data_IF_035445666324
#
_entry.id   IF_035445666324
#
_cell.length_a   1.000
_cell.length_b   1.000
_cell.length_c   1.000
_cell.angle_alpha   90.00
_cell.angle_beta   90.00
_cell.angle_gamma   90.00
#
_symmetry.space_group_name_H-M   'P 1'
#
loop_
_entity.id
_entity.type
_entity.pdbx_description
1 polymer ?
#
# COMPACT_ATOMS: atom_id res chain seq x y z
N UNK A 1 -35.63 15.56 -14.07
CA UNK A 1 -36.10 14.02 -13.98
C UNK A 1 -36.62 13.18 -15.49
N UNK A 2 -35.79 12.52 -16.02
CA UNK A 2 -36.36 12.26 -17.35
C UNK A 2 -38.03 11.32 -17.19
N UNK A 3 -38.85 11.51 -18.01
CA UNK A 3 -39.71 10.80 -17.88
C UNK A 3 -39.91 9.48 -19.00
N UNK A 4 -40.74 8.17 -18.34
CA UNK A 4 -40.03 7.18 -19.31
C UNK A 4 -40.27 7.09 -20.57
N UNK A 5 -41.30 7.84 -20.85
CA UNK A 5 -41.57 7.88 -22.72
C UNK A 5 -40.67 8.55 -23.23
N UNK A 6 -38.85 9.91 -22.40
CA UNK A 6 -38.03 10.38 -23.54
C UNK A 6 -36.91 9.16 -22.93
N UNK A 7 -36.88 8.00 -22.30
CA UNK A 7 -35.81 7.03 -21.85
C UNK A 7 -36.25 6.34 -23.12
N UNK A 8 -37.41 5.48 -23.07
CA UNK A 8 -37.42 4.27 -23.97
C UNK A 8 -37.47 5.30 -25.44
N UNK A 9 -38.14 6.29 -26.26
CA UNK A 9 -37.82 6.98 -27.54
C UNK A 9 -36.60 7.18 -27.05
N UNK A 10 -35.47 7.61 -26.49
CA UNK A 10 -34.33 7.89 -27.01
C UNK A 10 -33.25 6.33 -27.22
N UNK A 11 -34.06 4.88 -26.74
CA UNK A 11 -33.56 4.13 -26.65
C UNK A 11 -34.17 3.56 -27.89
N UNK A 12 -35.26 3.53 -28.66
CA UNK A 12 -35.88 3.36 -29.60
C UNK A 12 -34.84 3.95 -30.60
N UNK A 13 -34.82 5.21 -30.72
CA UNK A 13 -33.74 5.76 -31.73
C UNK A 13 -32.25 5.17 -32.13
N UNK A 14 -31.78 4.35 -30.52
CA UNK A 14 -30.21 4.36 -30.86
C UNK A 14 -30.41 2.42 -31.38
N UNK A 15 -31.96 2.02 -30.93
CA UNK A 15 -31.68 0.54 -31.23
C UNK A 15 -31.75 0.41 -32.91
N UNK A 16 -32.47 1.57 -33.57
CA UNK A 16 -32.57 1.95 -35.06
C UNK A 16 -31.95 2.56 -35.87
N UNK A 17 -30.80 3.45 -35.17
CA UNK A 17 -30.05 3.86 -36.29
C UNK A 17 -28.16 4.16 -35.44
N UNK A 18 -27.93 3.43 -34.11
CA UNK A 18 -27.19 3.16 -33.93
C UNK A 18 -26.12 4.22 -32.97
N UNK A 19 -26.72 5.41 -32.83
CA UNK A 19 -26.40 6.43 -32.55
C UNK A 19 -26.54 6.57 -31.05
N UNK A 20 -25.70 7.24 -30.25
CA UNK A 20 -25.76 7.07 -28.64
C UNK A 20 -26.66 7.25 -28.15
N UNK A 21 -27.56 6.82 -26.82
CA UNK A 21 -28.99 7.65 -26.70
C UNK A 21 -28.51 8.81 -26.12
N UNK A 22 -29.40 9.94 -26.51
CA UNK A 22 -29.16 11.42 -26.11
C UNK A 22 -30.46 11.85 -25.95
N UNK A 23 -30.68 12.55 -24.44
CA UNK A 23 -31.82 13.40 -23.96
C UNK A 23 -32.39 14.02 -25.15
N UNK A 24 -33.86 14.08 -25.63
CA UNK A 24 -34.04 14.76 -26.66
C UNK A 24 -33.80 16.26 -26.09
N UNK A 25 -33.32 16.80 -26.41
CA UNK A 25 -33.45 18.40 -26.65
C UNK A 25 -33.18 19.34 -25.74
N UNK A 26 -31.59 18.99 -25.20
CA UNK A 26 -31.19 20.44 -24.00
C UNK A 26 -31.88 20.19 -22.84
N UNK A 27 -32.60 19.68 -22.12
CA UNK A 27 -33.35 19.89 -20.60
C UNK A 27 -32.41 18.72 -19.82
N UNK A 28 -32.21 18.30 -20.49
CA UNK A 28 -31.79 17.34 -19.32
C UNK A 28 -30.02 16.41 -19.47
N UNK A 29 -28.89 17.06 -18.46
CA UNK A 29 -27.77 16.19 -19.06
C UNK A 29 -27.14 15.33 -18.00
N UNK A 30 -28.31 14.67 -18.15
CA UNK A 30 -28.07 13.11 -17.03
C UNK A 30 -27.63 11.86 -17.62
N UNK A 31 -26.94 11.20 -16.98
CA UNK A 31 -26.73 9.64 -17.33
C UNK A 31 -27.22 8.75 -16.92
N UNK A 32 -27.46 7.75 -17.21
CA UNK A 32 -28.26 6.55 -16.61
C UNK A 32 -27.33 5.97 -16.00
N UNK A 33 -27.99 5.45 -14.29
CA UNK A 33 -26.58 4.65 -13.73
C UNK A 33 -27.33 2.89 -14.39
N UNK A 34 -26.04 2.11 -13.80
CA UNK A 34 -26.85 0.74 -13.76
C UNK A 34 -28.07 0.21 -13.11
N UNK A 35 -28.34 0.68 -12.53
CA UNK A 35 -29.53 0.46 -11.08
C UNK A 35 -30.85 1.28 -11.97
N UNK A 36 -30.37 2.37 -12.56
CA UNK A 36 -31.46 2.81 -13.29
C UNK A 36 -32.17 2.13 -14.41
N UNK A 37 -31.00 1.45 -15.27
CA UNK A 37 -31.20 0.57 -16.44
C UNK A 37 -32.33 -0.62 -15.79
N UNK A 38 -31.65 -1.38 -14.61
CA UNK A 38 -32.28 -2.47 -14.16
C UNK A 38 -33.38 -2.67 -13.62
N UNK A 39 -34.14 -1.13 -13.33
CA UNK A 39 -35.41 -0.83 -12.83
C UNK A 39 -36.93 -0.56 -13.95
N UNK A 40 -36.02 -0.83 -15.17
CA UNK A 40 -37.20 -0.49 -17.15
C UNK A 40 -37.40 -1.53 -17.14
N UNK A 41 -38.70 -1.40 -17.47
CA UNK A 41 -39.53 -2.66 -17.37
C UNK A 41 -39.47 -3.31 -18.94
N UNK A 42 -38.33 -3.48 -18.97
CA UNK A 42 -37.38 -3.86 -20.72
C UNK A 42 -37.30 -5.74 -20.47
N UNK A 43 -37.16 -6.33 -21.35
CA UNK A 43 -37.31 -7.34 -21.30
C UNK A 43 -35.85 -7.46 -21.45
N UNK A 44 -35.29 -9.13 -20.91
CA UNK A 44 -33.96 -9.16 -20.31
C UNK A 44 -33.06 -9.30 -21.32
N UNK A 45 -32.91 -9.33 -22.38
CA UNK A 45 -32.01 -9.42 -23.26
C UNK A 45 -31.45 -7.85 -23.65
N UNK A 46 -32.61 -7.06 -23.71
CA UNK A 46 -32.44 -5.31 -23.76
C UNK A 46 -31.51 -5.29 -22.56
N UNK A 47 -32.31 -5.24 -21.26
CA UNK A 47 -31.96 -5.24 -20.11
C UNK A 47 -29.93 -5.06 -20.35
N UNK A 48 -29.58 -6.32 -20.27
CA UNK A 48 -28.14 -6.75 -20.40
C UNK A 48 -27.49 -6.24 -21.51
N UNK A 49 -28.07 -5.73 -22.67
CA UNK A 49 -27.26 -4.68 -23.79
C UNK A 49 -27.04 -3.54 -22.84
N UNK A 50 -27.87 -3.24 -22.80
CA UNK A 50 -27.64 -1.45 -21.59
C UNK A 50 -26.87 -1.70 -20.24
N UNK A 51 -27.12 -3.12 -19.83
CA UNK A 51 -25.93 -2.80 -18.92
C UNK A 51 -24.72 -2.91 -18.93
N UNK A 52 -24.13 -3.55 -20.24
CA UNK A 52 -22.71 -3.72 -21.13
C UNK A 52 -22.21 -2.29 -20.92
N UNK A 53 -23.71 -1.41 -21.62
CA UNK A 53 -23.11 0.38 -22.21
C UNK A 53 -23.19 1.10 -20.79
N UNK A 54 -23.70 1.25 -19.89
CA UNK A 54 -23.79 1.92 -18.62
C UNK A 54 -22.11 1.57 -17.90
N UNK A 55 -21.65 2.44 -18.43
CA UNK A 55 -19.96 2.63 -17.85
C UNK A 55 -19.99 2.44 -16.33
N UNK A 56 -20.79 3.37 -15.80
CA UNK A 56 -20.39 3.77 -14.23
C UNK A 56 -21.43 2.61 -13.03
N UNK A 57 -20.76 2.51 -12.03
CA UNK A 57 -21.26 1.80 -10.92
C UNK A 57 -21.81 3.58 -10.00
N UNK A 58 -23.18 3.75 -10.02
CA UNK A 58 -23.29 4.76 -9.49
C UNK A 58 -24.51 4.65 -8.87
N UNK A 59 -23.97 4.79 -7.56
CA UNK A 59 -25.21 5.28 -6.78
C UNK A 59 -25.73 6.38 -6.23
N UNK A 60 -26.93 6.74 -5.83
CA UNK A 60 -27.88 8.11 -6.11
C UNK A 60 -26.94 8.69 -4.48
N UNK A 61 -26.28 10.03 -4.82
CA UNK A 61 -26.17 10.97 -3.91
C UNK A 61 -26.95 11.55 -3.23
N UNK A 62 -27.38 11.55 -2.14
CA UNK A 62 -29.04 12.60 -1.28
C UNK A 62 -28.39 14.19 -1.30
N UNK A 63 -29.07 14.76 -2.41
CA UNK A 63 -28.55 16.35 -2.28
C UNK A 63 -28.61 16.53 -1.06
N UNK A 64 -29.18 16.15 0.63
CA UNK A 64 -29.20 17.09 1.52
C UNK A 64 -27.81 16.58 2.45
N UNK A 65 -28.05 15.07 2.57
CA UNK A 65 -27.16 15.10 3.35
C UNK A 65 -25.34 14.77 2.60
N UNK A 66 -25.45 14.63 1.40
CA UNK A 66 -24.16 14.19 0.24
C UNK A 66 -23.94 12.76 0.82
N UNK A 67 -24.71 12.25 1.32
CA UNK A 67 -24.31 10.64 1.49
C UNK A 67 -24.66 9.92 0.31
N UNK A 68 -23.61 9.05 -0.29
CA UNK A 68 -24.27 7.73 -0.89
C UNK A 68 -25.45 6.93 -0.30
N UNK A 69 -26.62 6.63 -0.92
CA UNK A 69 -27.82 6.07 -0.87
C UNK A 69 -27.44 4.61 -0.69
N UNK A 70 -27.88 3.59 0.18
CA UNK A 70 -27.90 2.39 -0.36
C UNK A 70 -29.68 2.20 -0.53
N UNK A 71 -30.26 2.01 -1.66
CA UNK A 71 -31.61 2.42 -1.54
C UNK A 71 -32.17 1.05 -2.59
N UNK A 72 -33.67 0.21 -2.01
CA UNK A 72 -33.75 -0.70 -3.06
C UNK A 72 -35.09 -0.78 -4.23
N UNK A 73 -35.05 0.82 -3.84
CA UNK A 73 -36.74 0.98 -4.92
C UNK A 73 -36.07 2.20 -5.14
N UNK A 74 -36.79 3.13 -6.22
CA UNK A 74 -37.21 4.71 -6.22
C UNK A 74 -37.50 5.21 -5.53
N UNK A 75 -38.25 4.70 -4.27
CA UNK A 75 -39.46 5.37 -3.25
C UNK A 75 -38.49 5.29 -2.07
N UNK A 76 -37.88 4.55 -1.98
CA UNK A 76 -37.18 4.65 -0.61
C UNK A 76 -35.91 5.47 -0.73
N UNK A 77 -35.74 5.71 -2.01
CA UNK A 77 -34.54 7.21 -1.76
C UNK A 77 -35.12 8.14 -1.81
N UNK A 78 -36.89 8.07 -2.46
CA UNK A 78 -37.49 9.83 -2.20
C UNK A 78 -37.70 9.86 -1.03
N UNK A 79 -38.12 8.96 0.08
CA UNK A 79 -38.37 8.70 1.47
C UNK A 79 -36.97 9.29 2.32
N UNK A 80 -35.97 8.75 1.44
CA UNK A 80 -34.65 8.92 2.53
C UNK A 80 -34.24 10.64 2.23
N UNK A 81 -34.83 11.23 0.80
CA UNK A 81 -34.06 12.34 0.35
C UNK A 81 -35.57 13.63 1.24
N UNK A 82 -36.62 13.28 1.57
CA UNK A 82 -37.55 13.67 2.29
C UNK A 82 -37.35 14.13 3.74
N UNK A 83 -37.00 13.15 4.37
CA UNK A 83 -36.53 12.71 5.86
C UNK A 83 -34.71 13.11 5.94
N UNK A 84 -34.54 13.14 5.16
CA UNK A 84 -33.21 13.48 5.71
C UNK A 84 -33.15 14.85 6.05
N UNK A 85 -32.37 15.05 7.19
CA UNK A 85 -32.22 16.31 7.53
C UNK A 85 -31.03 16.18 7.83
N UNK A 86 -30.02 17.20 7.29
CA UNK A 86 -28.37 17.23 7.47
C UNK A 86 -28.17 17.60 8.54
N UNK A 87 -29.10 18.06 9.55
CA UNK A 87 -28.92 19.20 10.82
C UNK A 87 -29.01 17.32 11.70
N UNK A 88 -29.74 16.68 11.68
CA UNK A 88 -29.42 15.30 12.31
C UNK A 88 -28.27 14.65 12.59
N UNK A 89 -27.77 14.73 11.98
CA UNK A 89 -26.20 14.11 11.85
C UNK A 89 -25.39 15.45 12.73
N UNK A 90 -24.86 14.45 14.26
CA UNK A 90 -24.15 15.79 14.96
C UNK A 90 -22.42 14.71 15.24
N UNK A 91 -21.20 15.94 14.59
CA UNK A 91 -20.08 15.48 14.55
C UNK A 91 -19.81 15.22 16.35
N UNK A 92 -19.30 14.14 16.26
CA UNK A 92 -18.68 13.52 17.61
C UNK A 92 -17.30 13.89 17.90
N UNK A 93 -17.76 14.55 19.10
CA UNK A 93 -16.87 15.51 19.71
C UNK A 93 -15.23 15.11 19.64
N UNK A 94 -15.02 13.34 19.86
CA UNK A 94 -13.91 12.90 19.94
C UNK A 94 -12.92 12.52 17.95
N UNK A 95 -13.72 11.75 17.62
CA UNK A 95 -13.60 11.37 16.27
C UNK A 95 -13.94 12.39 15.22
N UNK A 96 -14.74 13.39 15.36
CA UNK A 96 -15.68 13.69 13.99
C UNK A 96 -16.45 13.55 12.87
N UNK A 97 -16.78 11.88 13.65
CA UNK A 97 -17.11 11.55 12.04
C UNK A 97 -18.97 11.92 12.95
N UNK A 98 -19.62 11.70 11.87
CA UNK A 98 -20.93 12.08 11.72
C UNK A 98 -22.32 11.04 12.43
N UNK A 99 -22.87 11.37 13.54
CA UNK A 99 -23.98 10.06 14.21
C UNK A 99 -25.50 10.72 14.38
N UNK A 100 -26.78 9.87 14.09
CA UNK A 100 -27.65 10.13 14.36
C UNK A 100 -27.91 10.76 16.06
N UNK A 101 -28.47 12.02 16.31
CA UNK A 101 -28.68 12.54 17.78
C UNK A 101 -28.85 11.03 18.80
N UNK A 102 -29.72 10.09 18.21
CA UNK A 102 -29.84 9.02 18.91
C UNK A 102 -28.67 8.17 19.76
N UNK A 103 -27.82 7.78 18.64
CA UNK A 103 -26.74 7.40 18.49
C UNK A 103 -25.66 8.04 19.25
N UNK A 104 -25.51 9.44 18.84
CA UNK A 104 -24.12 9.88 19.59
C UNK A 104 -24.10 9.95 21.21
N UNK A 105 -25.24 10.01 22.07
CA UNK A 105 -24.91 9.37 23.40
C UNK A 105 -23.70 8.47 23.62
N UNK A 106 -24.23 7.50 23.27
CA UNK A 106 -23.54 5.76 23.30
C UNK A 106 -22.39 6.04 22.42
N UNK A 107 -22.05 6.17 21.32
CA UNK A 107 -20.71 6.43 20.41
C UNK A 107 -20.10 7.33 21.09
N UNK A 108 -20.37 8.26 21.97
CA UNK A 108 -19.56 9.21 22.64
C UNK A 108 -18.99 9.12 24.11
N UNK A 109 -19.61 7.68 24.76
CA UNK A 109 -19.01 7.25 26.08
C UNK A 109 -18.02 6.20 25.21
N UNK A 110 -17.87 5.60 24.34
CA UNK A 110 -17.60 4.59 23.51
C UNK A 110 -15.86 5.12 23.23
N UNK A 111 -16.09 6.32 22.44
CA UNK A 111 -14.88 6.87 21.30
C UNK A 111 -14.50 7.62 22.17
N UNK A 112 -14.68 8.12 23.73
CA UNK A 112 -13.61 8.89 24.73
C UNK A 112 -12.55 7.94 25.15
N UNK A 113 -13.11 6.19 25.21
CA UNK A 113 -11.81 5.52 25.51
C UNK A 113 -11.46 5.13 24.64
N UNK A 114 -11.22 5.35 23.23
CA UNK A 114 -10.37 4.89 22.36
C UNK A 114 -9.00 5.72 21.83
N UNK A 115 -8.01 5.19 21.39
CA UNK A 115 -6.85 5.93 21.42
C UNK A 115 -6.78 7.15 20.38
N UNK A 116 -5.97 8.19 20.52
CA UNK A 116 -6.26 9.33 19.60
C UNK A 116 -6.08 8.59 18.09
N UNK A 117 -5.08 7.75 17.74
CA UNK A 117 -4.49 7.65 16.25
C UNK A 117 -6.06 6.60 15.87
N UNK A 118 -6.21 5.64 16.81
CA UNK A 118 -7.55 4.93 16.24
C UNK A 118 -8.64 5.92 15.97
N UNK A 119 -9.07 6.85 16.11
CA UNK A 119 -10.07 7.80 16.61
C UNK A 119 -9.72 8.64 15.22
N UNK A 120 -8.36 8.59 14.71
CA UNK A 120 -7.87 9.36 13.55
C UNK A 120 -8.21 8.47 12.11
N UNK A 121 -7.96 7.78 12.47
CA UNK A 121 -8.01 6.39 11.58
C UNK A 121 -9.54 6.17 11.18
N UNK A 122 -10.09 6.22 12.22
CA UNK A 122 -11.60 5.68 12.10
C UNK A 122 -12.36 7.26 11.91
N UNK A 123 -11.87 8.34 11.67
CA UNK A 123 -12.91 9.43 10.96
C UNK A 123 -11.66 9.20 9.35
N UNK A 124 -10.91 8.86 9.11
CA UNK A 124 -9.90 8.95 7.53
C UNK A 124 -10.64 7.78 6.93
N UNK A 125 -11.24 6.81 7.43
CA UNK A 125 -12.03 5.66 7.01
C UNK A 125 -13.34 6.40 6.81
N UNK A 126 -14.16 7.02 7.56
CA UNK A 126 -15.58 7.08 7.57
C UNK A 126 -15.00 8.22 6.19
N UNK A 127 -14.29 9.33 6.51
CA UNK A 127 -14.66 10.10 5.05
C UNK A 127 -14.07 9.14 3.77
N UNK A 128 -13.08 8.50 3.83
CA UNK A 128 -12.91 7.82 2.61
C UNK A 128 -14.04 6.82 2.54
N UNK A 129 -15.35 6.20 2.91
CA UNK A 129 -16.27 5.56 2.51
C UNK A 129 -17.92 6.64 2.10
N UNK A 130 -17.67 7.66 2.21
CA UNK A 130 -18.38 8.32 1.67
C UNK A 130 -18.05 9.37 0.77
N UNK A 131 -16.52 9.27 0.09
CA UNK A 131 -16.37 9.74 -1.33
C UNK A 131 -17.36 9.07 -2.18
N UNK A 132 -17.63 9.95 -3.41
CA UNK A 132 -17.48 9.62 -4.26
C UNK A 132 -16.72 8.57 -5.68
N UNK A 133 -15.48 8.84 -4.87
CA UNK A 133 -14.32 8.29 -5.63
C UNK A 133 -13.18 7.54 -4.68
N UNK A 134 -12.53 6.35 -5.12
CA UNK A 134 -11.98 5.36 -4.39
C UNK A 134 -10.65 6.55 -3.86
N UNK A 135 -10.80 7.28 -3.00
CA UNK A 135 -9.94 7.57 -2.11
C UNK A 135 -8.75 7.09 -1.14
N UNK A 136 -7.63 6.64 -1.31
CA UNK A 136 -7.30 5.69 -0.78
C UNK A 136 -6.64 6.47 0.61
N UNK A 137 -7.02 5.76 2.16
CA UNK A 137 -7.09 6.68 3.17
C UNK A 137 -5.51 7.23 3.43
N UNK A 138 -4.64 6.87 2.63
CA UNK A 138 -3.57 7.93 2.43
C UNK A 138 -3.63 9.30 2.08
N UNK A 139 -4.51 9.10 0.95
CA UNK A 139 -5.00 10.34 0.47
C UNK A 139 -5.62 11.42 1.02
N UNK A 140 -6.75 10.94 1.78
CA UNK A 140 -7.78 11.40 2.57
C UNK A 140 -6.67 12.29 3.61
N UNK A 141 -6.08 11.66 4.37
CA UNK A 141 -4.89 11.65 5.19
C UNK A 141 -4.11 12.89 5.00
N UNK A 142 -3.74 12.68 3.82
CA UNK A 142 -2.93 13.81 3.34
C UNK A 142 -3.67 15.04 2.92
N UNK A 143 -4.82 15.22 2.89
CA UNK A 143 -5.78 16.58 2.12
C UNK A 143 -6.84 16.79 3.92
N UNK A 144 -7.11 15.88 4.71
CA UNK A 144 -6.98 16.69 5.79
C UNK A 144 -5.86 17.31 6.62
N UNK A 145 -4.73 16.98 6.63
CA UNK A 145 -3.78 17.37 7.31
C UNK A 145 -3.39 18.54 6.16
N UNK A 146 -3.32 18.89 4.82
CA UNK A 146 -3.75 20.02 4.21
C UNK A 146 -4.56 20.78 4.86
N UNK A 147 -5.88 20.82 5.05
CA UNK A 147 -6.50 21.27 5.01
C UNK A 147 -6.83 22.10 7.07
N UNK A 148 -5.64 21.20 7.56
CA UNK A 148 -5.13 21.86 8.85
C UNK A 148 -4.68 22.30 9.14
N UNK A 149 -3.23 22.78 8.08
CA UNK A 149 -1.87 23.34 7.55
C UNK A 149 -3.10 25.13 7.13
N UNK A 150 -3.71 25.02 6.40
CA UNK A 150 -4.53 26.32 5.97
C UNK A 150 -5.76 26.49 7.11
N UNK A 151 -5.34 26.32 8.19
CA UNK A 151 -6.41 26.62 9.63
C UNK A 151 -8.23 26.69 9.36
N UNK A 152 -8.53 25.77 7.74
CA UNK A 152 -9.55 25.75 7.77
C UNK A 152 -10.47 24.52 8.62
N UNK A 153 -11.59 24.77 8.75
CA UNK A 153 -12.50 24.03 9.50
C UNK A 153 -12.46 22.75 8.52
N UNK A 154 -12.70 21.32 9.39
CA UNK A 154 -12.39 19.73 9.80
C UNK A 154 -13.92 19.73 9.69
N UNK A 155 -14.33 20.45 8.81
CA UNK A 155 -15.96 19.73 9.12
C UNK A 155 -16.42 18.87 8.14
N UNK A 156 -17.05 17.59 8.06
CA UNK A 156 -16.68 16.21 7.07
C UNK A 156 -17.44 16.26 5.98
N UNK A 157 -18.44 17.67 5.76
CA UNK A 157 -19.01 17.57 4.73
C UNK A 157 -18.07 18.54 4.06
N UNK A 158 -17.77 19.85 4.27
CA UNK A 158 -16.41 20.46 3.63
C UNK A 158 -15.47 19.30 2.87
N UNK A 159 -15.02 18.51 3.82
CA UNK A 159 -13.86 17.69 3.72
C UNK A 159 -14.52 16.83 2.12
N UNK A 160 -15.63 16.19 2.27
CA UNK A 160 -15.85 15.61 1.63
C UNK A 160 -16.16 16.29 -0.27
N UNK A 161 -16.98 17.29 -0.07
CA UNK A 161 -17.35 18.30 -0.71
C UNK A 161 -16.07 18.74 -1.32
N UNK A 162 -15.31 19.03 -0.61
CA UNK A 162 -13.75 19.59 -1.85
C UNK A 162 -12.98 18.59 -1.98
N UNK A 163 -12.76 17.40 -1.23
CA UNK A 163 -12.51 16.44 -2.12
C UNK A 163 -13.37 15.74 -3.59
N UNK A 164 -14.51 15.65 -3.33
CA UNK A 164 -15.46 15.78 -4.71
C UNK A 164 -15.12 16.67 -5.62
N UNK A 165 -14.67 17.81 -5.78
CA UNK A 165 -14.25 19.05 -6.27
C UNK A 165 -13.15 18.68 -6.89
N UNK A 166 -12.03 18.05 -5.75
CA UNK A 166 -10.50 17.71 -6.59
C UNK A 166 -10.22 16.35 -7.23
N UNK A 167 -11.47 15.61 -6.96
CA UNK A 167 -11.67 14.17 -7.96
C UNK A 167 -12.73 14.49 -9.06
N UNK A 168 -12.91 15.58 -9.86
CA UNK A 168 -13.49 15.23 -10.84
C UNK A 168 -12.23 14.77 -12.02
N UNK A 169 -10.90 14.18 -11.34
CA UNK A 169 -10.61 13.70 -11.87
C UNK A 169 -9.64 12.65 -11.76
N UNK A 170 -10.13 11.75 -10.58
CA UNK A 170 -9.58 10.81 -9.73
C UNK A 170 -8.33 9.89 -10.04
N UNK A 171 -8.52 9.81 -11.74
CA UNK A 171 -6.91 9.15 -12.22
C UNK A 171 -6.25 10.48 -12.45
N UNK A 172 -6.24 11.41 -12.07
CA UNK A 172 -5.32 12.29 -12.27
C UNK A 172 -4.04 12.05 -11.45
N UNK A 173 -2.93 11.39 -11.90
CA UNK A 173 -1.72 11.29 -11.16
C UNK A 173 -1.16 12.94 -10.62
N UNK A 174 -0.77 12.74 -9.28
CA UNK A 174 -0.25 14.12 -8.23
C UNK A 174 0.63 13.51 -7.79
N UNK A 175 1.76 14.32 -7.59
CA UNK A 175 3.31 14.39 -6.54
C UNK A 175 2.76 14.42 -5.04
N UNK A 176 3.34 13.52 -4.48
CA UNK A 176 2.38 13.61 -2.83
C UNK A 176 4.05 13.78 -2.23
N UNK A 177 4.12 14.71 -1.45
CA UNK A 177 5.71 15.22 -0.69
C UNK A 177 5.47 14.85 1.33
N UNK A 178 5.80 13.82 1.85
CA UNK A 178 5.78 13.88 2.92
C UNK A 178 6.41 14.56 3.89
N UNK A 179 5.52 15.63 4.95
CA UNK A 179 5.64 16.44 5.33
C UNK A 179 7.27 15.78 6.62
N UNK A 180 7.36 15.34 6.78
CA UNK A 180 8.15 14.62 8.14
C UNK A 180 9.70 14.01 7.41
N UNK A 181 9.89 13.38 6.09
CA UNK A 181 10.94 12.89 5.66
C UNK A 181 11.11 13.42 4.00
N UNK A 182 9.93 14.56 3.77
CA UNK A 182 10.44 15.08 2.26
C UNK A 182 10.24 13.77 1.26
N UNK A 183 10.25 12.94 1.39
CA UNK A 183 9.74 12.00 0.17
C UNK A 183 9.00 12.15 -0.48
N UNK A 184 8.91 11.61 -2.24
CA UNK A 184 7.93 12.27 -3.26
C UNK A 184 7.87 10.84 -3.59
N UNK A 185 6.21 10.88 -3.59
CA UNK A 185 5.57 9.21 -4.19
C UNK A 185 4.82 9.96 -5.03
N UNK A 186 3.88 8.62 -6.24
CA UNK A 186 3.10 9.17 -6.52
C UNK A 186 1.40 8.50 -5.99
N UNK A 187 0.45 9.52 -5.70
CA UNK A 187 -0.82 9.17 -5.44
C UNK A 187 -1.43 8.17 -5.68
N UNK A 188 -1.14 7.39 -6.81
CA UNK A 188 -1.76 6.51 -7.41
C UNK A 188 -1.38 4.92 -6.77
N UNK A 189 0.04 4.95 -7.25
CA UNK A 189 0.84 3.59 -7.47
C UNK A 189 1.54 3.80 -6.01
N UNK A 190 2.01 4.74 -4.74
CA UNK A 190 2.33 5.16 -3.92
C UNK A 190 4.17 4.49 -3.87
N UNK A 191 4.65 4.34 -5.48
CA UNK A 191 6.14 4.24 -5.50
C UNK A 191 6.86 5.90 -5.61
N UNK A 192 7.97 6.10 -5.80
CA UNK A 192 8.63 6.93 -5.87
C UNK A 192 8.22 8.03 -7.31
N UNK A 193 7.90 9.40 -7.01
CA UNK A 193 6.74 10.16 -8.18
C UNK A 193 7.83 10.17 -9.47
N UNK A 194 7.24 9.38 -10.53
CA UNK A 194 7.80 9.34 -11.81
C UNK A 194 7.03 10.17 -12.69
N UNK A 195 8.32 11.16 -13.12
CA UNK A 195 7.69 12.05 -14.30
C UNK A 195 7.91 11.29 -16.03
N UNK A 196 6.64 11.86 -16.72
CA UNK A 196 6.29 11.92 -17.99
C UNK A 196 6.05 10.39 -18.43
N UNK A 197 5.75 9.35 -16.97
CA UNK A 197 5.27 8.07 -17.62
C UNK A 197 4.20 7.94 -16.77
N UNK A 198 3.14 6.73 -16.70
CA UNK A 198 2.18 6.11 -16.11
C UNK A 198 2.04 5.40 -14.91
N UNK A 199 1.89 5.06 -13.96
CA UNK A 199 2.20 4.39 -12.84
C UNK A 199 2.11 2.48 -13.59
N UNK A 200 1.96 2.38 -14.75
CA UNK A 200 1.87 1.23 -15.12
C UNK A 200 3.03 0.71 -15.94
N UNK A 201 3.64 1.64 -16.85
CA UNK A 201 4.84 1.84 -17.28
C UNK A 201 6.15 2.30 -16.31
N UNK A 202 5.87 2.16 -15.60
CA UNK A 202 7.01 2.59 -14.42
C UNK A 202 7.79 1.14 -13.97
N UNK A 203 7.06 -0.08 -13.90
CA UNK A 203 7.37 -1.54 -13.64
C UNK A 203 8.67 -1.38 -14.94
N UNK A 204 7.73 -1.95 -16.25
CA UNK A 204 8.27 -2.09 -17.51
C UNK A 204 10.06 -0.99 -17.82
N UNK A 205 9.54 0.21 -17.36
CA UNK A 205 10.87 1.07 -17.54
C UNK A 205 12.11 0.43 -16.27
N UNK A 206 11.63 0.50 -15.35
CA UNK A 206 12.81 -0.13 -14.25
C UNK A 206 13.06 -1.16 -15.01
N UNK A 207 12.98 -2.29 -15.40
CA UNK A 207 12.88 -3.30 -15.72
C UNK A 207 13.52 -3.10 -17.04
N UNK A 208 13.90 -2.44 -18.20
CA UNK A 208 14.29 -2.28 -19.06
C UNK A 208 15.37 -1.46 -18.55
N UNK A 209 15.75 -0.64 -18.10
CA UNK A 209 16.71 0.27 -17.29
C UNK A 209 17.61 -0.81 -16.77
N UNK A 210 17.00 -1.54 -15.95
CA UNK A 210 17.88 -3.02 -14.95
C UNK A 210 18.70 -4.00 -16.44
N UNK A 211 17.96 -3.68 -17.19
CA UNK A 211 18.41 -4.67 -18.92
C UNK A 211 19.57 -3.67 -19.44
N UNK A 212 19.53 -3.01 -19.23
CA UNK A 212 20.20 -1.90 -20.01
C UNK A 212 21.50 -1.77 -18.89
N UNK A 213 21.42 -1.72 -17.74
CA UNK A 213 22.75 -1.42 -16.83
C UNK A 213 23.81 -2.67 -16.47
N UNK A 214 22.88 -3.96 -16.74
CA UNK A 214 23.65 -5.05 -16.39
C UNK A 214 23.98 -5.52 -17.65
N UNK A 215 23.77 -5.52 -18.88
CA UNK A 215 23.95 -5.85 -20.34
C UNK A 215 24.38 -5.01 -21.62
N UNK A 216 23.68 -3.99 -21.85
CA UNK A 216 23.15 -3.06 -22.63
C UNK A 216 24.62 -2.04 -22.60
N UNK A 217 24.77 -1.25 -21.12
CA UNK A 217 25.71 -0.13 -20.98
C UNK A 217 27.09 -0.57 -21.47
N UNK A 218 27.25 -1.57 -21.13
CA UNK A 218 28.79 -1.71 -21.45
C UNK A 218 28.80 -2.14 -22.82
N UNK A 219 27.90 -2.90 -24.05
CA UNK A 219 27.90 -2.91 -25.12
C UNK A 219 27.84 -1.14 -25.76
N UNK A 220 26.65 -0.23 -25.09
CA UNK A 220 26.63 1.24 -25.65
C UNK A 220 28.19 1.97 -25.26
N UNK A 221 29.29 1.53 -24.20
CA UNK A 221 30.38 2.35 -23.99
C UNK A 221 31.54 1.58 -25.38
N UNK A 222 31.64 0.62 -25.17
CA UNK A 222 32.40 -0.04 -26.33
C UNK A 222 32.03 0.66 -27.63
N UNK A 223 31.16 0.43 -28.05
CA UNK A 223 30.50 0.94 -29.35
C UNK A 223 31.38 2.07 -29.46
N UNK A 224 30.72 3.09 -28.34
CA UNK A 224 30.96 4.78 -28.72
C UNK A 224 32.76 4.82 -28.40
N UNK A 225 33.34 4.00 -27.91
CA UNK A 225 34.86 4.29 -27.66
C UNK A 225 35.71 3.72 -29.07
N UNK A 226 35.14 2.87 -29.88
CA UNK A 226 34.96 2.73 -31.09
C UNK A 226 35.14 3.80 -31.82
N UNK A 227 34.39 4.77 -32.04
CA UNK A 227 33.95 5.78 -32.74
C UNK A 227 34.64 7.11 -31.88
N UNK A 228 34.79 6.90 -31.27
CA UNK A 228 35.59 8.51 -30.44
C UNK A 228 36.47 7.89 -29.10
N UNK A 229 37.92 8.43 -29.29
CA UNK A 229 39.13 8.26 -28.28
C UNK A 229 38.32 9.11 -26.45
N UNK A 230 37.57 9.77 -26.95
CA UNK A 230 37.69 10.04 -25.41
C UNK A 230 36.49 9.56 -24.38
N UNK A 231 35.67 8.89 -24.64
CA UNK A 231 35.00 7.28 -24.15
C UNK A 231 36.10 6.20 -24.18
N UNK A 232 37.10 6.15 -24.28
CA UNK A 232 38.19 4.62 -24.26
C UNK A 232 38.47 5.21 -22.50
N UNK A 233 38.50 6.38 -22.16
CA UNK A 233 38.93 6.44 -20.84
C UNK A 233 37.81 6.40 -19.72
N UNK A 234 36.58 6.72 -20.21
CA UNK A 234 35.27 6.08 -19.16
C UNK A 234 35.01 5.18 -19.54
N UNK A 235 35.41 4.19 -20.50
CA UNK A 235 35.00 2.71 -20.57
C UNK A 235 36.12 2.01 -19.56
N UNK A 236 37.62 2.37 -19.38
CA UNK A 236 38.55 1.55 -18.82
C UNK A 236 37.56 1.81 -17.38
N UNK A 237 37.67 3.26 -17.35
CA UNK A 237 36.89 3.43 -15.55
C UNK A 237 36.33 2.39 -15.66
N UNK A 238 34.92 2.12 -16.16
CA UNK A 238 33.75 1.70 -15.93
C UNK A 238 33.93 -0.03 -15.73
N UNK A 239 34.87 -0.57 -16.42
CA UNK A 239 35.27 -1.90 -16.56
C UNK A 239 36.15 -2.45 -15.33
N UNK A 240 36.92 -1.07 -14.76
CA UNK A 240 38.08 -1.20 -13.59
C UNK A 240 36.59 -1.44 -12.59
N UNK A 241 35.43 -0.48 -12.31
CA UNK A 241 34.68 -0.55 -11.36
C UNK A 241 33.50 -1.59 -11.31
N UNK A 242 33.50 -2.40 -12.60
CA UNK A 242 32.78 -3.78 -12.77
C UNK A 242 33.72 -4.41 -12.03
N UNK A 243 34.87 -4.64 -12.15
CA UNK A 243 36.24 -5.82 -11.53
C UNK A 243 36.34 -5.67 -10.40
N UNK A 244 35.97 -4.54 -10.01
CA UNK A 244 36.27 -4.15 -8.26
C UNK A 244 34.88 -4.85 -7.57
N UNK A 245 33.70 -4.47 -8.54
CA UNK A 245 32.01 -4.56 -8.03
C UNK A 245 32.14 -6.50 -7.63
N UNK A 246 32.57 -7.19 -8.80
CA UNK A 246 32.42 -8.60 -8.86
C UNK A 246 33.30 -9.30 -8.16
N UNK A 247 34.82 -8.45 -7.46
CA UNK A 247 35.51 -8.95 -6.75
C UNK A 247 34.94 -9.22 -5.87
N UNK A 248 34.37 -7.68 -5.06
CA UNK A 248 33.53 -7.75 -3.69
C UNK A 248 32.38 -8.33 -3.55
N UNK A 249 31.90 -8.72 -4.61
CA UNK A 249 30.61 -9.03 -4.37
C UNK A 249 31.08 -10.55 -4.08
N UNK A 250 32.22 -11.55 -5.03
CA UNK A 250 32.53 -13.07 -4.69
C UNK A 250 32.87 -13.32 -3.27
N UNK A 251 33.85 -12.14 -2.65
CA UNK A 251 34.49 -12.16 -1.18
C UNK A 251 33.26 -12.13 -0.28
N UNK A 252 31.88 -11.45 -0.45
CA UNK A 252 30.54 -11.50 0.33
C UNK A 252 29.88 -12.79 -0.02
N UNK A 253 30.08 -13.31 -0.70
CA UNK A 253 29.80 -14.34 -1.37
C UNK A 253 30.14 -15.65 -0.44
N UNK A 254 31.52 -15.61 -0.58
CA UNK A 254 32.45 -16.64 0.22
C UNK A 254 32.19 -16.43 1.34
N UNK A 255 32.52 -15.52 2.69
CA UNK A 255 32.14 -14.59 3.93
C UNK A 255 30.49 -15.54 4.38
N UNK A 256 29.62 -15.46 3.37
CA UNK A 256 27.88 -15.99 3.57
C UNK A 256 28.41 -17.17 3.53
N UNK A 257 28.93 -17.92 2.75
CA UNK A 257 28.85 -19.65 3.17
C UNK A 257 29.65 -20.33 4.48
N UNK A 258 30.98 -19.16 4.38
CA UNK A 258 31.64 -19.67 5.75
C UNK A 258 30.66 -19.57 6.66
N UNK A 259 29.74 -18.34 6.85
CA UNK A 259 29.11 -18.13 8.45
C UNK A 259 27.82 -19.35 8.17
N UNK A 260 27.45 -19.43 6.78
CA UNK A 260 26.39 -20.42 7.00
C UNK A 260 26.85 -21.79 7.64
N UNK A 261 28.12 -22.04 7.44
CA UNK A 261 28.48 -23.85 7.13
C UNK A 261 29.20 -23.37 8.99
N UNK A 262 29.91 -22.37 9.43
CA UNK A 262 29.68 -22.15 10.95
C UNK A 262 28.19 -22.20 11.79
N UNK A 263 27.47 -21.48 11.44
CA UNK A 263 26.22 -21.67 11.84
C UNK A 263 25.60 -23.47 11.57
N UNK A 264 25.44 -23.87 10.75
CA UNK A 264 25.43 -25.43 10.26
C UNK A 264 25.93 -26.15 11.30
N UNK A 265 27.41 -26.11 11.81
CA UNK A 265 28.41 -27.07 13.11
C UNK A 265 27.49 -26.44 14.10
N UNK A 266 27.36 -25.03 14.82
CA UNK A 266 27.29 -25.12 15.71
C UNK A 266 25.45 -25.64 16.15
N UNK A 267 24.88 -25.87 14.96
CA UNK A 267 23.41 -26.37 15.02
C UNK A 267 23.65 -27.85 15.32
N UNK A 268 24.59 -28.54 14.91
CA UNK A 268 24.76 -30.09 15.17
C UNK A 268 25.60 -30.53 16.27
N UNK A 269 26.70 -29.58 16.09
CA UNK A 269 27.79 -30.34 17.99
C UNK A 269 27.47 -29.16 18.91
N UNK A 270 26.29 -27.96 18.89
CA UNK A 270 26.30 -27.27 20.15
C UNK A 270 24.76 -27.37 20.53
N UNK A 271 25.12 -27.10 21.78
CA UNK A 271 23.88 -26.75 22.86
C UNK A 271 24.05 -25.67 23.87
N UNK A 272 22.46 -25.39 24.31
CA UNK A 272 22.51 -24.47 24.76
C UNK A 272 22.85 -24.72 26.43
N UNK A 273 23.45 -23.88 27.52
CA UNK A 273 23.47 -24.20 29.09
C UNK A 273 21.96 -24.24 29.62
N UNK A 274 21.79 -24.90 29.97
CA UNK A 274 20.05 -24.93 30.76
C UNK A 274 20.15 -23.36 31.73
N UNK A 275 20.96 -23.10 32.57
CA UNK A 275 21.23 -21.67 33.49
C UNK A 275 21.49 -20.26 33.02
N UNK A 276 22.38 -20.18 31.82
CA UNK A 276 22.89 -18.89 31.07
C UNK A 276 22.91 -18.90 30.14
N UNK A 277 22.17 -19.97 29.19
CA UNK A 277 21.70 -20.47 27.46
C UNK A 277 23.24 -19.81 26.94
N UNK A 278 24.16 -19.83 27.47
CA UNK A 278 25.29 -19.70 26.29
C UNK A 278 25.68 -21.17 25.97
N UNK A 279 25.84 -20.97 23.94
CA UNK A 279 26.40 -21.83 23.29
C UNK A 279 27.51 -22.56 24.49
N UNK A 280 27.77 -24.08 24.10
CA UNK A 280 28.77 -24.94 24.69
C UNK A 280 28.53 -26.17 23.75
N UNK A 281 29.84 -26.18 23.01
CA UNK A 281 30.35 -27.31 21.90
C UNK A 281 30.40 -28.53 22.81
N UNK A 282 30.69 -29.98 22.58
CA UNK A 282 30.58 -31.45 23.23
C UNK A 282 32.18 -31.52 22.69
N UNK A 283 33.00 -31.80 23.28
CA UNK A 283 34.18 -31.85 23.31
C UNK A 283 34.73 -33.35 23.35
N UNK A 284 33.74 -34.31 23.35
CA UNK A 284 33.71 -35.79 23.91
C UNK A 284 34.06 -36.35 24.75
N UNK A 285 33.93 -37.67 25.21
CA UNK A 285 34.03 -38.18 26.59
C UNK A 285 33.42 -38.47 27.81
N UNK A 286 32.75 -37.44 28.08
CA UNK A 286 31.64 -37.28 28.82
C UNK A 286 29.86 -36.99 28.73
N UNK A 287 29.16 -37.31 29.18
CA UNK A 287 27.70 -36.89 28.97
C UNK A 287 27.66 -35.36 30.02
N UNK A 288 27.88 -35.71 31.32
CA UNK A 288 28.53 -34.36 32.47
C UNK A 288 29.58 -33.27 32.36
N UNK A 289 28.56 -32.13 31.92
CA UNK A 289 29.41 -31.54 31.19
C UNK A 289 29.32 -30.07 32.43
N UNK A 290 30.30 -29.19 32.42
CA UNK A 290 29.80 -27.73 33.53
C UNK A 290 30.32 -26.73 32.30
N UNK A 291 29.93 -25.74 32.91
CA UNK A 291 29.48 -24.52 31.61
C UNK A 291 30.81 -23.67 32.23
N UNK A 292 31.94 -23.89 30.62
CA UNK A 292 32.82 -22.57 30.58
C UNK A 292 34.09 -23.55 31.42
N UNK A 293 34.08 -24.60 31.97
CA UNK A 293 35.37 -25.62 32.10
C UNK A 293 34.96 -27.00 31.15
N UNK A 294 36.19 -27.46 31.31
CA UNK A 294 36.19 -28.78 30.69
C UNK A 294 36.52 -29.50 31.79
N UNK A 295 35.79 -30.77 32.07
CA UNK A 295 35.50 -32.28 33.01
C UNK A 295 36.83 -32.03 33.56
N UNK A 296 38.30 -32.29 32.86
CA UNK A 296 39.46 -32.59 32.91
C UNK A 296 40.35 -31.42 33.17
N UNK A 297 39.86 -30.54 33.86
CA UNK A 297 40.67 -28.89 34.23
C UNK A 297 41.59 -28.41 32.99
N UNK A 298 42.14 -27.61 33.07
CA UNK A 298 43.29 -27.00 32.09
C UNK A 298 42.45 -25.98 31.26
N UNK A 299 41.48 -25.89 30.82
CA UNK A 299 41.04 -24.28 30.62
C UNK A 299 39.66 -23.89 31.07
N UNK A 300 39.78 -22.72 31.33
CA UNK A 300 38.97 -21.83 32.29
C UNK A 300 38.26 -20.71 31.20
N UNK A 301 37.07 -21.08 30.86
CA UNK A 301 36.43 -20.16 29.38
C UNK A 301 35.18 -19.71 30.65
N UNK A 302 34.93 -18.18 29.91
CA UNK A 302 33.56 -17.21 31.01
C UNK A 302 32.29 -18.36 30.57
N UNK A 303 32.11 -19.02 31.58
CA UNK A 303 30.76 -19.45 31.85
C UNK A 303 30.27 -19.80 33.24
N UNK A 304 29.20 -20.17 33.55
CA UNK A 304 27.87 -19.69 34.68
C UNK A 304 28.57 -20.80 36.24
N UNK A 305 29.76 -22.00 35.76
CA UNK A 305 30.24 -23.44 36.55
C UNK A 305 29.29 -24.00 37.04
N UNK A 306 28.11 -24.01 36.37
CA UNK A 306 26.72 -25.07 36.46
C UNK A 306 26.95 -26.57 35.57
N UNK A 307 27.27 -27.37 36.66
CA UNK A 307 27.09 -29.07 35.91
C UNK A 307 25.96 -29.11 34.94
N UNK A 308 25.92 -29.92 34.21
CA UNK A 308 24.43 -30.37 33.54
C UNK A 308 24.88 -31.72 32.71
N UNK A 309 23.80 -32.50 32.83
CA UNK A 309 24.07 -33.51 31.12
C UNK A 309 23.61 -33.10 29.88
N UNK A 310 24.29 -33.78 29.06
CA UNK A 310 24.38 -32.91 27.51
C UNK A 310 22.86 -33.51 26.82
N UNK A 311 22.61 -34.49 27.16
CA UNK A 311 21.34 -35.02 26.29
C UNK A 311 20.68 -34.18 26.98
N UNK A 312 20.25 -33.76 28.06
CA UNK A 312 18.70 -33.09 28.88
C UNK A 312 19.41 -31.63 28.39
N UNK A 313 19.72 -31.07 27.31
CA UNK A 313 20.55 -29.72 26.89
C UNK A 313 19.38 -29.17 26.22
N UNK A 314 19.35 -27.74 25.47
CA UNK A 314 18.57 -27.30 24.48
C UNK A 314 19.19 -27.51 23.01
N UNK A 315 19.18 -28.20 22.43
CA UNK A 315 20.13 -27.91 21.08
C UNK A 315 20.18 -26.38 20.62
N UNK A 316 21.14 -26.04 20.18
CA UNK A 316 21.59 -24.94 19.60
C UNK A 316 20.45 -24.25 18.37
N UNK A 317 19.98 -23.27 18.42
CA UNK A 317 18.86 -23.36 16.79
C UNK A 317 19.78 -21.99 16.36
N UNK A 318 20.26 -22.21 14.97
CA UNK A 318 20.69 -21.08 14.50
C UNK A 318 19.53 -19.33 14.33
N UNK A 319 20.01 -18.67 15.03
CA UNK A 319 19.65 -17.58 14.99
C UNK A 319 19.72 -16.69 13.30
N UNK A 320 20.25 -17.88 12.41
CA UNK A 320 19.60 -17.30 11.13
C UNK A 320 17.93 -17.49 11.02
N UNK A 321 17.07 -16.99 11.50
CA UNK A 321 16.25 -17.01 11.32
C UNK A 321 15.50 -15.72 9.77
N UNK A 322 14.63 -16.64 9.21
CA UNK A 322 14.57 -15.67 7.58
C UNK A 322 15.59 -15.83 6.98
N UNK A 323 15.85 -17.19 5.77
CA UNK A 323 16.24 -17.14 4.69
C UNK A 323 15.46 -15.39 3.93
N UNK A 324 16.25 -14.53 3.84
CA UNK A 324 15.96 -13.38 3.37
C UNK A 324 15.14 -13.46 2.75
N UNK A 325 13.58 -13.20 3.35
CA UNK A 325 12.29 -13.47 2.63
C UNK A 325 12.18 -13.92 1.22
N UNK A 326 12.86 -14.91 0.80
CA UNK A 326 13.09 -15.20 -0.49
C UNK A 326 13.29 -14.17 -1.35
N UNK A 327 14.48 -13.29 -1.55
CA UNK A 327 14.68 -12.40 -1.83
C UNK A 327 14.11 -12.03 -3.47
N UNK A 328 13.01 -11.49 -3.19
CA UNK A 328 12.12 -11.61 -5.07
C UNK A 328 13.13 -11.27 -5.99
N UNK A 329 13.90 -11.92 -6.75
CA UNK A 329 15.17 -12.09 -7.76
C UNK A 329 15.41 -10.02 -7.90
N UNK A 330 15.41 -9.18 -6.59
CA UNK A 330 16.09 -8.15 -6.31
C UNK A 330 17.29 -7.82 -6.05
N UNK A 331 18.53 -8.29 -7.09
CA UNK A 331 19.37 -7.89 -6.46
C UNK A 331 19.69 -6.40 -6.19
N UNK A 332 20.70 -6.48 -5.13
CA UNK A 332 20.74 -4.84 -4.65
C UNK A 332 20.41 -3.88 -5.41
N UNK A 333 20.11 -2.87 -5.43
CA UNK A 333 19.47 -1.44 -6.01
C UNK A 333 20.99 -0.79 -5.63
N UNK A 334 21.90 -0.13 -6.42
CA UNK A 334 22.86 0.58 -6.08
C UNK A 334 22.45 1.63 -5.13
N UNK A 335 23.16 1.44 -4.15
CA UNK A 335 22.84 2.73 -2.48
C UNK A 335 22.56 3.88 -3.25
N UNK A 336 21.03 4.47 -3.41
CA UNK A 336 20.61 5.31 -3.64
C UNK A 336 19.04 5.23 -2.86
N UNK A 337 19.08 4.30 -2.08
CA UNK A 337 17.89 3.86 -1.04
C UNK A 337 17.54 4.18 0.25
N UNK A 338 17.27 5.93 0.99
CA UNK A 338 16.72 5.75 2.07
C UNK A 338 15.70 4.89 1.69
N UNK A 339 15.48 3.79 3.17
CA UNK A 339 14.60 2.91 3.74
C UNK A 339 14.37 3.64 4.71
N UNK A 340 13.41 3.91 4.61
CA UNK A 340 12.68 4.53 6.31
C UNK A 340 12.09 3.40 6.36
N UNK A 341 11.89 2.46 7.59
CA UNK A 341 11.27 2.23 8.19
C UNK A 341 10.30 3.23 9.42
N UNK A 342 9.33 2.93 9.25
CA UNK A 342 8.04 3.77 10.05
C UNK A 342 8.29 3.05 11.03
N UNK A 343 8.86 2.98 11.89
CA UNK A 343 8.58 3.09 13.67
C UNK A 343 7.61 3.98 13.56
N UNK A 344 6.91 3.51 14.80
CA UNK A 344 5.36 4.35 14.79
C UNK A 344 5.91 5.32 15.75
N UNK A 345 4.48 6.48 14.95
CA UNK A 345 4.29 7.52 15.66
C UNK A 345 3.24 7.24 17.27
N UNK A 346 4.47 7.92 18.53
CA UNK A 346 3.61 8.05 19.30
C UNK A 346 3.42 9.49 19.56
#
# INVERSE_FOLDING_TARGET
>A
MLCTPCVQKSMEEHIREKTEPRCCAGVCNYQLSKYDVSCLPLKPDMLTSLLALVITKQRPQCPRCLFYIEFQTMETYEQHVKFCNPNDMIPCEYCHCLYEIYQLDEHTAYCRNIPVHERRQAFIDFIASKLKYPFTPVQVRYYIELQRQKRRTIDPHEIVDALALVARNPNQRFRVVCNACRNEFCSICNQQYHYRTNCQQVAQITQQWFVWCNTERGNYWRARAQEDVTYRAQLEEYERQLGSNVKRNEELRRRYEELMADEAFKAQNCRLCPRCKRIVEHMGGCSSMVCGRNYHGGDQQSGCGKSFTWDDTKPYIPSIDTAPDKIKNSLPRPENKHRIVHKGIR
#
